data_IF_144121652354
#
_entry.id   IF_144121652354
#
_cell.length_a   1.000
_cell.length_b   1.000
_cell.length_c   1.000
_cell.angle_alpha   90.00
_cell.angle_beta   90.00
_cell.angle_gamma   90.00
#
_symmetry.space_group_name_H-M   'P 1'
#
loop_
_entity.id
_entity.type
_entity.pdbx_description
1 polymer ?
#
# COMPACT_ATOMS: atom_id res chain seq x y z
N UNK A 1 26.81 -27.97 6.37
CA UNK A 1 26.26 -27.30 7.57
C UNK A 1 26.90 -26.06 7.54
N UNK A 2 26.67 -24.77 7.11
CA UNK A 2 27.44 -23.46 6.76
C UNK A 2 26.77 -22.63 6.09
N UNK A 3 26.07 -21.29 6.84
CA UNK A 3 25.96 -20.46 5.92
C UNK A 3 24.19 -20.19 5.48
N UNK A 4 23.68 -19.41 6.78
CA UNK A 4 22.22 -18.79 6.47
C UNK A 4 22.14 -17.65 7.36
N UNK A 5 23.11 -16.36 8.01
CA UNK A 5 23.33 -15.90 9.09
C UNK A 5 23.99 -14.35 8.63
N UNK A 6 24.00 -13.82 7.18
CA UNK A 6 23.90 -12.91 6.85
C UNK A 6 23.31 -11.62 6.26
N UNK A 7 21.93 -12.10 5.71
CA UNK A 7 20.88 -11.30 5.63
C UNK A 7 20.50 -10.15 6.68
N UNK A 8 20.55 -10.71 7.78
CA UNK A 8 19.91 -9.61 8.68
C UNK A 8 20.86 -8.32 9.26
N UNK A 9 21.72 -8.72 9.40
CA UNK A 9 22.66 -7.75 9.83
C UNK A 9 23.05 -6.51 8.91
N UNK A 10 23.23 -6.74 7.51
CA UNK A 10 23.10 -5.57 6.04
C UNK A 10 21.57 -4.73 6.20
N UNK A 11 20.22 -5.43 6.88
CA UNK A 11 19.29 -4.47 6.74
C UNK A 11 19.34 -3.75 8.32
N UNK A 12 19.82 -4.41 9.27
CA UNK A 12 19.57 -3.08 10.65
C UNK A 12 20.90 -2.28 10.21
N UNK A 13 21.43 -1.79 9.50
CA UNK A 13 22.45 -1.34 9.39
C UNK A 13 22.68 -0.14 8.59
N UNK A 14 21.52 -0.47 7.52
CA UNK A 14 20.85 0.05 6.57
C UNK A 14 19.74 0.98 7.32
N UNK A 15 18.61 0.62 8.15
CA UNK A 15 18.15 1.25 9.00
C UNK A 15 18.84 2.41 9.80
N UNK A 16 19.54 1.83 10.55
CA UNK A 16 20.54 2.75 11.30
C UNK A 16 21.10 4.16 10.66
N UNK A 17 21.60 3.89 9.39
CA UNK A 17 22.66 4.82 8.75
C UNK A 17 21.07 6.05 8.72
N UNK A 18 20.11 5.56 8.31
CA UNK A 18 19.02 6.39 7.92
C UNK A 18 18.43 7.06 8.75
N UNK A 19 18.89 6.94 10.05
CA UNK A 19 18.51 7.63 11.88
C UNK A 19 19.47 8.49 11.96
N UNK A 20 20.71 8.28 11.12
CA UNK A 20 21.72 9.70 11.76
C UNK A 20 21.58 11.19 10.74
N UNK A 21 20.78 11.16 10.46
CA UNK A 21 20.65 12.53 9.50
C UNK A 21 19.92 13.91 10.14
N UNK A 22 20.80 14.41 11.09
CA UNK A 22 20.80 15.70 11.14
C UNK A 22 19.70 16.47 11.49
N UNK A 23 19.56 16.77 12.94
CA UNK A 23 18.53 17.72 13.57
C UNK A 23 19.15 18.60 13.59
N UNK A 24 18.69 20.18 12.89
CA UNK A 24 18.70 21.10 12.73
C UNK A 24 17.91 21.90 11.90
N UNK A 25 16.93 22.56 12.27
CA UNK A 25 16.37 24.06 12.02
C UNK A 25 15.10 23.73 11.40
N UNK A 26 14.20 24.53 11.61
CA UNK A 26 13.05 25.25 11.06
C UNK A 26 11.48 24.37 11.49
N UNK A 27 10.65 26.00 12.45
CA UNK A 27 9.69 25.77 12.94
C UNK A 27 8.55 26.39 12.09
N UNK A 28 7.96 25.90 11.43
CA UNK A 28 6.61 26.53 11.23
C UNK A 28 5.96 26.37 10.11
N UNK A 29 4.62 24.95 10.03
CA UNK A 29 4.06 24.01 9.80
C UNK A 29 3.97 22.95 9.47
N UNK A 30 3.13 22.46 10.50
CA UNK A 30 2.64 21.06 11.09
C UNK A 30 2.41 19.89 9.94
N UNK A 31 3.32 18.90 9.73
CA UNK A 31 3.40 17.78 8.67
C UNK A 31 2.15 17.15 8.35
N UNK A 32 2.29 16.51 7.54
CA UNK A 32 0.58 15.77 6.85
C UNK A 32 1.33 14.23 6.32
N UNK A 33 0.13 13.65 6.69
CA UNK A 33 0.04 12.45 7.13
C UNK A 33 -0.39 11.20 5.82
N UNK A 34 0.45 10.08 5.10
CA UNK A 34 0.07 9.79 4.05
C UNK A 34 -1.22 8.30 4.38
N UNK A 35 -2.40 8.36 3.89
CA UNK A 35 -3.21 7.11 4.48
C UNK A 35 -2.74 5.92 2.78
N UNK A 36 -3.84 4.95 2.75
CA UNK A 36 -3.59 4.32 1.23
C UNK A 36 -3.36 4.61 -0.12
N UNK A 37 -4.47 5.74 0.25
CA UNK A 37 -4.65 6.50 -0.71
C UNK A 37 -3.33 8.03 -0.91
N UNK A 38 -2.80 7.59 0.15
CA UNK A 38 -1.42 8.73 -0.08
C UNK A 38 -2.29 10.17 0.93
N UNK A 39 -3.26 10.00 0.95
CA UNK A 39 -4.02 11.20 1.49
C UNK A 39 -4.55 11.13 2.82
N UNK A 40 -4.68 12.13 3.54
CA UNK A 40 -4.14 13.05 4.57
C UNK A 40 -5.27 13.54 5.47
N UNK A 41 -5.70 12.54 6.20
CA UNK A 41 -7.02 12.69 7.13
C UNK A 41 -6.11 13.58 8.77
N UNK A 42 -5.83 14.39 9.30
CA UNK A 42 -5.50 14.84 10.45
C UNK A 42 -5.73 14.22 11.85
N UNK A 43 -5.08 13.45 12.58
CA UNK A 43 -5.32 12.84 13.18
C UNK A 43 -4.94 13.89 14.39
N UNK A 44 -5.51 14.34 15.40
CA UNK A 44 -5.31 15.33 16.38
C UNK A 44 -3.72 15.16 16.95
N UNK A 45 -3.04 16.21 17.11
CA UNK A 45 -1.67 16.34 17.99
C UNK A 45 -1.01 15.14 18.82
N UNK A 46 -2.69 14.97 19.27
CA UNK A 46 -2.43 14.10 21.36
C UNK A 46 -3.16 12.92 20.52
N UNK A 47 -3.52 12.26 19.48
CA UNK A 47 -3.95 11.01 19.20
C UNK A 47 -2.97 10.05 18.68
N UNK A 48 -2.01 9.24 19.33
CA UNK A 48 -1.35 8.28 18.66
C UNK A 48 -1.89 7.07 18.46
N UNK A 49 -3.08 6.90 18.33
CA UNK A 49 -3.56 5.36 18.68
C UNK A 49 -5.30 6.01 17.80
N UNK A 50 -5.94 5.20 16.50
CA UNK A 50 -6.71 5.69 15.83
C UNK A 50 -7.26 4.17 15.36
N UNK A 51 -8.83 3.74 15.82
CA UNK A 51 -9.53 2.84 15.73
C UNK A 51 -10.77 3.04 14.42
N UNK A 52 -10.71 2.39 13.47
CA UNK A 52 -11.72 1.96 12.45
C UNK A 52 -12.21 3.32 11.70
N UNK A 53 -10.65 3.89 11.62
CA UNK A 53 -11.00 5.44 11.03
C UNK A 53 -11.41 5.16 9.51
N UNK A 54 -11.41 4.23 9.36
CA UNK A 54 -11.54 4.30 7.43
C UNK A 54 -12.06 3.50 6.70
N UNK A 55 -13.06 3.15 5.81
CA UNK A 55 -13.09 1.96 5.43
C UNK A 55 -13.10 2.70 3.86
N UNK A 56 -12.79 1.80 2.51
CA UNK A 56 -12.95 2.31 1.20
C UNK A 56 -13.32 0.83 0.42
N UNK A 57 -13.88 1.06 -0.12
CA UNK A 57 -14.24 0.58 -1.75
C UNK A 57 -13.78 0.27 -2.94
N UNK A 58 -12.67 -0.56 -3.25
CA UNK A 58 -12.05 -1.20 -4.03
C UNK A 58 -11.93 -1.83 -5.10
N UNK A 59 -12.54 -1.51 -6.62
CA UNK A 59 -12.56 -1.83 -7.66
C UNK A 59 -11.66 -2.41 -8.27
N UNK A 60 -11.72 -3.81 -8.86
CA UNK A 60 -10.92 -4.30 -9.11
C UNK A 60 -10.60 -4.66 -10.55
N UNK A 61 -9.52 -5.22 -11.59
CA UNK A 61 -10.19 -5.56 -12.98
C UNK A 61 -11.29 -6.83 -12.80
N UNK A 62 -11.64 -7.58 -14.01
CA UNK A 62 -12.33 -8.55 -13.95
C UNK A 62 -13.72 -8.28 -12.97
N UNK A 63 -14.06 -7.17 -12.37
CA UNK A 63 -15.75 -7.19 -11.68
C UNK A 63 -15.69 -7.20 -10.33
N UNK A 64 -14.62 -7.44 -10.08
CA UNK A 64 -14.13 -8.09 -8.25
C UNK A 64 -14.24 -6.53 -7.57
N UNK A 65 -15.13 -6.41 -6.58
CA UNK A 65 -15.42 -5.30 -5.92
C UNK A 65 -14.92 -6.06 -4.43
N UNK A 66 -14.63 -4.77 -3.79
CA UNK A 66 -13.62 -5.33 -2.58
C UNK A 66 -13.81 -3.95 -1.84
N UNK A 67 -14.58 -4.31 -0.29
CA UNK A 67 -14.30 -3.20 0.86
C UNK A 67 -13.26 -3.66 1.64
N UNK A 68 -12.44 -2.55 2.24
CA UNK A 68 -11.16 -3.09 3.43
C UNK A 68 -11.52 -2.29 4.45
N UNK A 69 -11.07 -2.27 5.59
CA UNK A 69 -11.07 -1.37 6.95
C UNK A 69 -10.07 -0.86 7.73
N UNK A 70 -9.64 0.24 7.84
CA UNK A 70 -8.39 0.48 8.79
C UNK A 70 -8.60 -0.45 10.11
N UNK A 71 -8.26 -1.05 10.36
CA UNK A 71 -8.51 -1.48 12.11
C UNK A 71 -7.87 -0.30 13.04
N UNK A 72 -6.68 -0.44 12.96
CA UNK A 72 -6.05 0.49 13.97
C UNK A 72 -4.11 1.04 13.07
N UNK A 73 -4.28 2.07 13.80
CA UNK A 73 -3.34 3.13 13.42
C UNK A 73 -2.64 3.41 14.53
N UNK A 74 -1.06 3.26 14.49
CA UNK A 74 -0.54 3.45 15.47
C UNK A 74 1.12 4.48 15.11
N UNK A 75 0.70 5.47 15.31
CA UNK A 75 1.77 6.77 15.27
C UNK A 75 3.36 6.43 16.32
N UNK A 76 4.16 6.39 15.36
CA UNK A 76 5.21 6.06 16.14
C UNK A 76 6.65 7.47 16.09
N UNK A 77 6.81 8.16 17.36
CA UNK A 77 7.50 8.98 16.99
C UNK A 77 7.16 10.58 16.61
N UNK A 78 7.62 11.04 15.64
CA UNK A 78 6.47 12.34 14.93
C UNK A 78 5.53 11.63 14.43
N UNK A 79 4.00 11.77 14.93
CA UNK A 79 3.05 11.45 13.94
C UNK A 79 3.46 12.09 12.50
N UNK A 80 3.69 11.65 11.30
CA UNK A 80 3.72 11.55 9.94
C UNK A 80 4.64 10.92 9.35
N UNK A 81 5.72 10.29 10.39
CA UNK A 81 6.87 9.53 9.94
C UNK A 81 6.57 8.12 9.80
N UNK A 82 6.33 7.78 10.53
CA UNK A 82 6.23 6.53 10.58
C UNK A 82 5.19 5.98 11.52
N UNK A 83 4.49 5.39 10.56
CA UNK A 83 2.91 4.52 11.80
C UNK A 83 3.22 2.69 11.72
N UNK A 84 2.98 2.41 12.42
CA UNK A 84 2.76 0.68 12.76
C UNK A 84 0.76 0.30 12.08
N UNK A 85 0.64 -0.17 10.70
CA UNK A 85 -0.71 0.40 10.90
C UNK A 85 -1.62 -1.30 10.72
N UNK A 86 -2.89 -1.73 11.03
CA UNK A 86 -2.93 -3.06 11.08
C UNK A 86 -4.55 -3.13 10.15
N UNK A 87 -4.59 -3.47 8.89
CA UNK A 87 -5.33 -3.09 7.80
C UNK A 87 -6.45 -4.88 7.92
N UNK A 88 -7.99 -4.53 8.12
CA UNK A 88 -8.45 -5.67 8.17
C UNK A 88 -9.22 -5.92 7.14
N UNK A 89 -9.58 -6.66 5.55
CA UNK A 89 -9.79 -6.71 4.44
C UNK A 89 -11.32 -7.75 5.00
N UNK A 90 -12.41 -6.82 5.01
CA UNK A 90 -13.62 -7.57 5.19
C UNK A 90 -14.70 -7.56 4.29
N UNK A 91 -15.17 -8.12 3.08
CA UNK A 91 -16.11 -8.14 1.76
C UNK A 91 -15.35 -8.08 0.60
N UNK A 92 -15.24 -8.96 0.15
CA UNK A 92 -15.14 -9.45 -1.22
C UNK A 92 -16.64 -9.50 -2.13
N UNK A 93 -17.30 -9.19 -2.55
CA UNK A 93 -18.61 -8.97 -3.18
C UNK A 93 -18.34 -9.71 -4.51
N UNK A 94 -18.41 -11.09 -4.72
CA UNK A 94 -18.84 -11.69 -6.08
C UNK A 94 -17.56 -12.50 -6.81
N UNK A 95 -17.85 -13.70 -7.24
CA UNK A 95 -16.37 -13.77 -8.31
C UNK A 95 -17.29 -13.47 -9.75
N UNK A 96 -16.11 -13.06 -10.49
CA UNK A 96 -16.41 -12.49 -11.53
C UNK A 96 -17.31 -13.28 -12.53
N UNK A 97 -18.31 -13.23 -13.09
CA UNK A 97 -19.09 -14.12 -14.28
C UNK A 97 -18.97 -15.00 -14.39
N UNK A 98 -17.56 -14.95 -14.92
CA UNK A 98 -17.01 -16.53 -15.14
C UNK A 98 -15.53 -17.58 -15.04
N UNK A 99 -15.48 -16.99 -14.28
CA UNK A 99 -13.78 -17.55 -14.01
C UNK A 99 -14.07 -18.59 -12.84
N UNK A 100 -12.76 -20.18 -12.74
CA UNK A 100 -12.90 -21.04 -11.65
C UNK A 100 -11.77 -20.42 -10.94
N UNK A 101 -10.84 -19.50 -11.43
CA UNK A 101 -9.64 -18.74 -10.95
C UNK A 101 -9.71 -17.65 -9.74
N UNK A 102 -11.19 -17.22 -9.77
CA UNK A 102 -11.60 -15.99 -9.02
C UNK A 102 -10.66 -15.68 -8.09
N UNK A 103 -10.16 -16.61 -6.89
CA UNK A 103 -9.56 -16.64 -5.55
C UNK A 103 -8.01 -16.25 -5.63
N UNK A 104 -7.56 -17.32 -6.49
CA UNK A 104 -5.90 -17.20 -7.39
C UNK A 104 -5.81 -15.65 -7.79
N UNK A 105 -6.84 -15.04 -8.59
CA UNK A 105 -6.47 -14.08 -9.53
C UNK A 105 -6.74 -12.84 -8.36
N UNK A 106 -7.61 -12.71 -6.87
CA UNK A 106 -7.70 -12.21 -5.85
C UNK A 106 -6.05 -11.94 -5.00
N UNK A 107 -6.06 -13.32 -4.75
CA UNK A 107 -4.72 -13.19 -4.50
C UNK A 107 -3.22 -13.13 -4.97
N UNK A 108 -3.38 -12.79 -6.42
CA UNK A 108 -2.22 -11.97 -7.08
C UNK A 108 -2.70 -10.77 -6.63
N UNK A 109 -3.82 -10.09 -7.47
CA UNK A 109 -3.59 -8.75 -6.57
C UNK A 109 -3.47 -8.56 -5.21
N UNK A 110 -3.32 -9.18 -4.13
CA UNK A 110 -3.02 -9.05 -2.80
C UNK A 110 -1.56 -9.47 -2.82
N UNK A 111 -1.10 -10.00 -3.69
CA UNK A 111 0.58 -9.84 -3.79
C UNK A 111 1.12 -8.28 -4.31
N UNK A 112 0.34 -7.94 -5.44
CA UNK A 112 0.98 -6.85 -5.74
C UNK A 112 0.07 -5.61 -4.61
N UNK A 113 -0.54 -5.41 -4.39
CA UNK A 113 -0.95 -4.51 -3.56
C UNK A 113 -0.36 -4.68 -2.05
N UNK A 114 0.31 -3.15 -1.83
CA UNK A 114 0.89 -3.23 -0.36
C UNK A 114 0.07 -3.57 0.33
N UNK A 115 -1.43 -3.17 0.58
CA UNK A 115 -1.90 -3.36 1.37
C UNK A 115 -3.06 -4.55 1.64
N UNK A 116 -2.62 -5.33 0.42
CA UNK A 116 -3.23 -6.78 0.29
C UNK A 116 -3.36 -7.81 0.82
N UNK A 117 -4.42 -8.93 0.98
CA UNK A 117 -4.02 -9.49 1.83
C UNK A 117 -5.23 -9.52 3.13
N UNK A 118 -6.05 -10.58 3.87
CA UNK A 118 -6.58 -10.63 4.63
C UNK A 118 -6.70 -10.45 6.09
N UNK A 119 -5.55 -10.09 6.41
CA UNK A 119 -4.95 -9.31 7.56
C UNK A 119 -3.35 -8.61 6.94
N UNK A 120 -3.23 -7.71 7.56
CA UNK A 120 -1.55 -6.76 7.01
C UNK A 120 -1.46 -6.08 8.18
N UNK A 121 -0.39 -6.56 8.51
CA UNK A 121 0.23 -5.89 9.66
C UNK A 121 2.00 -5.20 8.72
N UNK A 122 2.13 -3.97 8.75
CA UNK A 122 2.81 -3.10 8.31
C UNK A 122 3.45 -1.55 9.29
N UNK A 123 4.74 -1.67 8.47
CA UNK A 123 5.10 0.00 8.45
C UNK A 123 4.62 0.50 7.56
N UNK A 124 4.63 1.77 7.62
CA UNK A 124 5.00 3.13 5.94
C UNK A 124 5.10 4.32 6.45
N UNK A 125 6.07 5.32 5.92
CA UNK A 125 6.20 6.39 6.41
C UNK A 125 6.32 6.95 4.84
N UNK A 126 6.52 8.61 5.10
CA UNK A 126 6.87 9.21 3.68
C UNK A 126 7.80 10.33 4.24
N UNK A 127 9.02 10.90 3.23
CA UNK A 127 9.54 11.74 4.37
C UNK A 127 10.06 12.72 2.80
N UNK A 128 9.30 13.94 2.71
CA UNK A 128 9.53 15.01 2.11
C UNK A 128 11.20 15.37 1.94
N UNK A 129 11.51 14.93 0.58
CA UNK A 129 12.80 15.76 -0.32
C UNK A 129 12.86 16.63 -0.98
N UNK A 130 12.27 17.31 -1.07
CA UNK A 130 12.17 18.49 -1.96
C UNK A 130 10.96 19.34 -1.83
N UNK A 131 11.05 20.61 -1.82
CA UNK A 131 9.99 21.79 -2.59
C UNK A 131 9.84 22.31 -3.74
N UNK A 132 9.41 21.97 -4.54
CA UNK A 132 9.22 22.78 -5.69
C UNK A 132 8.74 24.12 -6.14
N UNK A 133 8.07 24.45 -5.20
CA UNK A 133 6.69 25.62 -5.27
C UNK A 133 6.48 25.97 -4.24
N UNK A 134 5.22 26.81 -3.88
CA UNK A 134 4.91 26.72 -2.61
C UNK A 134 4.01 25.96 -2.18
N UNK A 135 3.06 24.88 -3.16
CA UNK A 135 2.16 24.33 -2.94
C UNK A 135 2.29 22.70 -3.30
N UNK A 136 4.15 22.73 -4.05
CA UNK A 136 4.23 21.33 -4.71
C UNK A 136 5.53 20.76 -4.14
N UNK A 137 6.28 19.60 -3.65
CA UNK A 137 6.73 19.19 -2.90
C UNK A 137 6.94 17.53 -3.27
N UNK A 138 7.99 16.77 -3.30
CA UNK A 138 8.20 15.82 -3.48
C UNK A 138 8.80 14.82 -2.38
N UNK A 139 7.88 13.94 -2.50
CA UNK A 139 8.53 13.02 -0.99
C UNK A 139 9.00 11.33 -1.54
N UNK A 140 9.60 10.72 -0.83
CA UNK A 140 9.87 9.60 -0.18
C UNK A 140 9.30 8.94 0.48
N UNK A 141 9.04 7.43 -0.41
CA UNK A 141 7.64 7.06 0.55
C UNK A 141 8.14 5.33 0.71
N UNK A 142 7.74 4.95 2.00
CA UNK A 142 8.11 3.18 2.19
C UNK A 142 7.22 2.77 2.61
N UNK A 143 7.25 1.23 2.56
CA UNK A 143 6.35 0.74 3.11
C UNK A 143 6.91 -1.08 3.27
N UNK A 144 6.67 -1.41 4.43
CA UNK A 144 7.19 -2.94 4.69
C UNK A 144 5.58 -3.51 5.53
N UNK A 145 5.32 -4.94 5.01
CA UNK A 145 4.59 -5.16 5.40
C UNK A 145 4.76 -6.93 5.75
N UNK A 146 4.31 -7.64 6.47
CA UNK A 146 3.37 -9.32 6.81
C UNK A 146 1.99 -9.48 6.33
N UNK A 147 1.96 -10.15 5.52
CA UNK A 147 -0.04 -9.98 4.97
C UNK A 147 -0.02 -11.51 4.68
N UNK A 148 -1.26 -12.11 5.34
CA UNK A 148 -2.06 -13.01 4.97
C UNK A 148 -2.77 -13.49 3.76
N UNK A 149 -2.31 -14.40 3.05
CA UNK A 149 -2.80 -14.78 1.53
C UNK A 149 -3.91 -15.88 1.72
N UNK A 150 -4.49 -16.15 0.72
CA UNK A 150 -5.40 -17.69 0.67
C UNK A 150 -5.19 -17.75 -0.69
N UNK A 151 -5.33 -18.37 -1.46
CA UNK A 151 -5.07 -19.02 -2.86
C UNK A 151 -5.42 -20.41 -2.80
N UNK A 152 -6.17 -21.12 -4.11
CA UNK A 152 -6.39 -22.40 -4.23
C UNK A 152 -5.61 -23.01 -4.87
N UNK A 153 -5.33 -24.23 -4.53
CA UNK A 153 -4.13 -25.17 -5.05
C UNK A 153 -4.56 -25.96 -6.52
N UNK A 154 -3.78 -25.87 -7.33
CA UNK A 154 -4.34 -26.26 -8.80
C UNK A 154 -4.56 -27.54 -8.93
N UNK A 155 -4.10 -28.49 -7.74
CA UNK A 155 -4.20 -30.04 -7.53
C UNK A 155 -5.46 -30.42 -7.14
N UNK A 156 -5.36 -30.04 -5.86
CA UNK A 156 -6.80 -30.01 -4.85
C UNK A 156 -7.27 -29.31 -5.19
N UNK A 157 -7.74 -28.41 -5.31
CA UNK A 157 -8.70 -27.52 -5.72
C UNK A 157 -9.10 -27.08 -3.93
N UNK A 158 -8.07 -27.29 -3.05
CA UNK A 158 -8.27 -26.77 -1.42
C UNK A 158 -7.58 -25.45 -1.37
N UNK A 159 -8.46 -24.68 -0.88
CA UNK A 159 -7.80 -23.32 -0.27
C UNK A 159 -6.49 -23.36 1.13
N UNK A 160 -5.21 -22.68 0.63
CA UNK A 160 -4.23 -22.92 1.05
C UNK A 160 -3.68 -21.26 1.59
N UNK A 161 -3.54 -21.27 2.95
CA UNK A 161 -3.55 -19.90 3.88
C UNK A 161 -1.61 -19.82 3.31
N UNK A 162 -1.46 -18.63 3.42
CA UNK A 162 -0.08 -18.18 2.82
C UNK A 162 0.46 -17.07 3.73
N UNK A 163 1.74 -16.44 4.15
CA UNK A 163 1.99 -15.35 4.28
C UNK A 163 2.54 -14.96 3.14
N UNK A 164 3.01 -13.94 3.60
CA UNK A 164 3.54 -12.48 2.16
C UNK A 164 4.85 -11.48 3.26
N UNK A 165 5.91 -11.22 2.96
CA UNK A 165 6.11 -10.47 3.41
C UNK A 165 6.64 -9.43 2.64
N UNK A 166 5.88 -8.30 2.02
CA UNK A 166 5.90 -7.21 1.11
C UNK A 166 6.96 -5.70 1.63
N UNK A 167 6.91 -5.37 0.69
CA UNK A 167 8.37 -4.16 0.99
C UNK A 167 8.26 -3.09 -0.34
N UNK A 168 8.20 -2.34 -0.33
CA UNK A 168 8.63 -1.09 -1.46
C UNK A 168 8.92 0.10 -1.11
N UNK A 169 8.91 1.11 -2.42
CA UNK A 169 9.72 2.23 -2.38
C UNK A 169 9.67 3.21 -3.32
N UNK A 170 8.98 4.48 -3.33
CA UNK A 170 8.78 5.30 -4.11
C UNK A 170 8.78 6.60 -3.81
N UNK A 171 9.22 7.07 -4.71
CA UNK A 171 8.52 8.51 -5.09
C UNK A 171 7.10 9.57 -5.16
N UNK A 172 6.76 10.54 -4.28
CA UNK A 172 5.50 10.58 -4.65
C UNK A 172 5.60 12.61 -5.30
N UNK A 173 5.04 12.83 -5.91
CA UNK A 173 4.65 14.45 -6.08
C UNK A 173 3.36 14.53 -5.28
N UNK A 174 3.15 15.72 -4.80
CA UNK A 174 2.36 16.34 -3.88
C UNK A 174 2.00 17.53 -4.33
N UNK A 175 0.56 18.29 -4.83
CA UNK A 175 0.43 19.38 -5.06
C UNK A 175 -0.86 19.90 -4.49
N UNK A 176 -0.78 21.01 -3.37
CA UNK A 176 -2.02 21.61 -2.56
C UNK A 176 -2.20 22.39 -3.50
N UNK A 177 -3.79 22.11 -2.61
CA UNK A 177 -4.90 23.76 -3.72
C UNK A 177 -5.58 24.24 -2.57
N UNK A 178 -5.50 25.62 -2.31
CA UNK A 178 -6.90 26.53 -1.53
C UNK A 178 -8.28 27.04 -2.35
N UNK A 179 -9.36 26.53 -1.49
CA UNK A 179 -10.23 27.73 -1.80
C UNK A 179 -10.12 28.87 -1.48
N UNK A 180 -10.59 29.95 -2.68
CA UNK A 180 -10.07 31.26 -2.50
C UNK A 180 -11.28 31.99 -1.36
N UNK A 181 -10.16 32.57 -0.70
CA UNK A 181 -10.87 33.61 0.76
C UNK A 181 -10.27 32.95 1.87
N UNK A 182 -9.71 31.31 1.71
CA UNK A 182 -9.52 30.66 3.30
C UNK A 182 -7.74 30.60 2.59
N UNK A 183 -7.00 30.68 3.88
CA UNK A 183 -5.76 29.89 3.93
C UNK A 183 -5.39 28.80 4.19
N UNK A 184 -6.75 28.10 4.55
CA UNK A 184 -6.51 26.34 4.90
C UNK A 184 -6.90 25.63 3.58
N UNK A 185 -6.05 24.72 3.48
CA UNK A 185 -5.44 23.72 2.51
C UNK A 185 -7.33 22.68 2.38
N UNK A 186 -7.69 22.82 0.90
CA UNK A 186 -8.37 22.48 0.98
C UNK A 186 -8.94 21.29 -0.37
N UNK A 187 -7.60 20.97 -0.83
CA UNK A 187 -7.13 19.97 -1.34
C UNK A 187 -6.02 19.42 -2.00
N UNK A 188 -5.80 18.35 -2.71
CA UNK A 188 -4.29 17.69 -2.65
C UNK A 188 -4.28 17.18 -3.71
N UNK A 189 -3.32 16.85 -4.84
CA UNK A 189 -3.36 15.89 -6.26
C UNK A 189 -2.47 15.31 -6.08
N UNK A 190 -2.18 14.66 -6.16
CA UNK A 190 -0.63 13.21 -6.04
C UNK A 190 -0.43 12.78 -7.10
N UNK A 191 0.68 12.09 -7.78
CA UNK A 191 1.60 11.08 -8.50
C UNK A 191 2.68 10.31 -7.65
N UNK A 192 2.45 9.13 -7.40
CA UNK A 192 3.55 8.21 -7.03
C UNK A 192 3.92 7.11 -8.29
N UNK A 193 5.47 6.89 -8.13
CA UNK A 193 5.48 5.65 -8.33
C UNK A 193 6.77 5.22 -7.63
N UNK A 194 6.80 3.66 -7.49
CA UNK A 194 7.16 2.98 -6.37
C UNK A 194 7.28 1.16 -6.98
N UNK A 195 8.73 0.85 -6.36
CA UNK A 195 8.82 -0.57 -7.03
C UNK A 195 8.65 -1.07 -5.45
N UNK A 196 7.91 -2.58 -5.77
CA UNK A 196 7.48 -3.50 -4.61
C UNK A 196 8.28 -4.95 -4.52
N UNK A 197 8.81 -5.15 -3.79
CA UNK A 197 8.82 -6.77 -3.15
C UNK A 197 7.89 -7.60 -2.59
N UNK A 198 7.77 -8.29 -2.86
CA UNK A 198 6.70 -9.61 -2.14
C UNK A 198 7.86 -11.01 -1.99
N UNK A 199 7.90 -11.46 -0.88
CA UNK A 199 8.77 -12.85 -0.34
C UNK A 199 7.84 -13.71 -0.25
N UNK A 200 7.77 -15.07 -1.01
CA UNK A 200 6.60 -15.86 -0.71
C UNK A 200 6.95 -16.94 -0.28
N UNK A 201 6.38 -18.13 0.33
CA UNK A 201 7.10 -19.05 0.28
C UNK A 201 6.70 -20.07 -1.03
N UNK A 202 7.89 -20.78 -1.33
CA UNK A 202 7.58 -21.17 -2.47
C UNK A 202 6.95 -22.46 -2.79
N UNK A 203 6.87 -23.62 -2.07
CA UNK A 203 6.29 -24.65 -1.80
C UNK A 203 4.65 -24.19 -2.21
N UNK A 204 4.14 -23.16 -1.24
CA UNK A 204 2.76 -22.85 -1.09
C UNK A 204 2.74 -22.27 -2.71
N UNK A 205 3.73 -21.41 -2.94
CA UNK A 205 3.14 -20.48 -4.52
C UNK A 205 3.28 -21.64 -5.48
N UNK A 206 3.79 -22.87 -5.63
CA UNK A 206 4.11 -23.73 -6.45
C UNK A 206 2.65 -24.59 -6.10
N UNK A 207 2.31 -24.72 -5.17
CA UNK A 207 0.85 -25.89 -5.02
C UNK A 207 -0.59 -24.66 -5.43
N UNK A 208 -0.42 -23.22 -5.28
CA UNK A 208 -1.55 -22.42 -5.53
C UNK A 208 -1.42 -22.24 -6.47
N UNK A 209 0.04 -21.94 -7.50
CA UNK A 209 -0.19 -21.38 -9.02
C UNK A 209 0.96 -22.32 -10.10
N UNK A 210 1.28 -23.64 -9.69
CA UNK A 210 1.89 -24.73 -10.47
C UNK A 210 3.64 -24.54 -10.44
N UNK A 211 4.04 -25.82 -10.80
CA UNK A 211 5.63 -25.62 -10.61
C UNK A 211 6.52 -24.29 -11.54
N UNK A 212 5.82 -24.13 -12.62
CA UNK A 212 5.88 -23.40 -13.68
C UNK A 212 6.30 -22.02 -13.11
N UNK A 213 6.51 -21.75 -11.74
CA UNK A 213 6.78 -20.27 -11.07
C UNK A 213 8.29 -20.42 -10.92
N UNK A 214 8.52 -19.36 -11.37
CA UNK A 214 10.55 -19.80 -11.68
C UNK A 214 10.66 -19.19 -10.30
N UNK A 215 10.27 -18.09 -9.39
CA UNK A 215 10.22 -16.86 -8.66
C UNK A 215 9.51 -17.07 -7.45
N UNK A 216 10.06 -17.21 -5.94
CA UNK A 216 9.16 -17.50 -5.40
C UNK A 216 9.07 -15.44 -4.65
N UNK A 217 9.88 -14.88 -5.23
CA UNK A 217 10.30 -13.68 -4.99
C UNK A 217 9.48 -12.95 -5.83
N UNK A 218 8.83 -11.99 -6.24
CA UNK A 218 7.63 -10.94 -7.15
C UNK A 218 8.36 -9.82 -6.80
N UNK A 219 8.60 -9.23 -8.06
CA UNK A 219 9.24 -7.59 -8.42
C UNK A 219 7.75 -6.89 -8.77
N UNK A 220 8.02 -5.74 -8.29
CA UNK A 220 6.22 -5.21 -8.82
C UNK A 220 7.19 -3.56 -9.14
N UNK A 221 6.31 -3.13 -10.42
CA UNK A 221 6.63 -1.86 -10.98
C UNK A 221 4.91 -1.17 -10.76
N UNK A 222 4.93 0.02 -10.12
CA UNK A 222 3.60 0.60 -10.02
C UNK A 222 3.52 1.86 -9.47
N UNK A 223 2.07 2.45 -10.35
CA UNK A 223 2.32 4.09 -10.56
C UNK A 223 0.42 4.26 -9.71
N UNK A 224 0.56 5.47 -8.72
CA UNK A 224 -1.03 5.73 -8.42
C UNK A 224 -0.64 7.18 -8.82
N UNK A 225 -1.90 7.53 -8.97
CA UNK A 225 -2.37 9.35 -8.64
C UNK A 225 -3.51 9.23 -8.12
N UNK A 226 -3.98 10.57 -7.50
CA UNK A 226 -5.11 10.88 -6.62
C UNK A 226 -5.39 12.13 -6.28
N UNK A 227 -6.89 12.60 -6.21
CA UNK A 227 -7.22 13.76 -5.49
C UNK A 227 -7.60 13.65 -4.55
N UNK A 228 -7.43 14.28 -3.61
CA UNK A 228 -8.17 15.04 -2.60
C UNK A 228 -8.74 16.11 -2.36
N UNK A 229 -10.56 16.30 -1.64
CA UNK A 229 -10.62 16.98 -1.50
C UNK A 229 -11.54 17.30 -0.17
N UNK A 230 -10.80 17.79 0.95
CA UNK A 230 -11.06 17.97 2.54
C UNK A 230 -12.22 17.94 2.48
N UNK A 231 -13.38 17.41 3.43
CA UNK A 231 -14.72 16.92 3.71
C UNK A 231 -15.61 16.86 2.40
N UNK A 232 -14.93 16.42 1.34
CA UNK A 232 -15.94 15.96 0.36
C UNK A 232 -15.60 14.14 -0.70
N UNK A 233 -14.27 14.42 -0.72
CA UNK A 233 -13.91 13.32 -1.88
C UNK A 233 -12.55 12.76 -1.88
N UNK A 234 -11.98 11.46 -1.48
CA UNK A 234 -10.89 11.25 -1.54
C UNK A 234 -10.80 10.24 -3.09
N UNK A 235 -10.29 10.21 -4.41
CA UNK A 235 -9.97 9.11 -5.33
C UNK A 235 -8.95 8.90 -5.60
N UNK A 236 -8.50 7.57 -5.95
CA UNK A 236 -7.42 7.10 -6.59
C UNK A 236 -7.48 6.17 -7.30
N UNK A 237 -6.37 6.31 -8.52
CA UNK A 237 -6.22 5.08 -9.28
C UNK A 237 -4.99 4.50 -9.70
N UNK A 238 -4.65 3.09 -9.81
CA UNK A 238 -3.32 2.66 -9.32
C UNK A 238 -3.23 1.63 -10.59
N UNK A 239 -2.02 1.21 -11.24
CA UNK A 239 -2.02 0.42 -11.94
C UNK A 239 -0.73 -0.30 -11.40
N UNK A 240 -0.61 -1.48 -10.87
CA UNK A 240 -0.06 -2.82 -10.10
C UNK A 240 0.38 -3.35 -11.66
N UNK A 241 1.51 -4.29 -11.54
CA UNK A 241 2.88 -4.82 -12.24
C UNK A 241 3.78 -5.45 -11.90
N UNK A 242 3.61 -7.10 -12.11
CA UNK A 242 5.12 -7.74 -11.92
C UNK A 242 5.89 -7.40 -13.29
N UNK A 243 7.15 -7.14 -12.76
CA UNK A 243 8.32 -7.08 -13.90
C UNK A 243 9.28 -8.11 -13.99
N UNK A 244 8.96 -9.28 -13.14
CA UNK A 244 10.02 -10.73 -13.70
C UNK A 244 8.59 -11.66 -13.70
N UNK A 245 8.45 -13.16 -13.74
CA UNK A 245 7.83 -14.02 -13.94
C UNK A 245 6.30 -13.91 -14.56
N UNK A 246 6.78 -12.86 -15.77
CA UNK A 246 5.69 -12.59 -16.82
C UNK A 246 5.13 -13.93 -18.18
N UNK A 247 5.96 -14.54 -17.82
CA UNK A 247 6.03 -15.91 -18.69
C UNK A 247 4.64 -16.87 -18.11
N UNK A 248 4.16 -16.23 -16.98
CA UNK A 248 2.72 -17.19 -16.74
C UNK A 248 1.64 -16.14 -17.18
N UNK A 249 0.02 -16.53 -17.29
CA UNK A 249 -0.71 -15.47 -18.27
C UNK A 249 -1.02 -14.43 -17.06
N UNK A 250 -1.34 -15.58 -15.94
CA UNK A 250 -1.75 -14.75 -14.94
C UNK A 250 -0.82 -13.91 -14.25
N UNK A 251 0.51 -13.59 -14.58
CA UNK A 251 1.12 -12.70 -13.67
C UNK A 251 2.10 -11.26 -14.84
N UNK A 252 1.22 -11.64 -16.55
CA UNK A 252 1.74 -11.15 -17.58
C UNK A 252 1.06 -9.50 -17.12
N UNK A 253 0.00 -9.95 -17.07
CA UNK A 253 -1.29 -8.71 -16.91
C UNK A 253 -1.32 -7.38 -15.90
N UNK A 254 -1.45 -6.30 -16.53
CA UNK A 254 -1.55 -5.30 -15.43
C UNK A 254 -2.91 -5.33 -14.93
N UNK A 255 -2.66 -4.88 -13.30
CA UNK A 255 -3.75 -4.99 -12.14
C UNK A 255 -4.48 -3.15 -12.06
N UNK A 256 -5.31 -2.93 -12.87
CA UNK A 256 -6.20 -1.65 -12.61
C UNK A 256 -6.80 -1.49 -11.43
N UNK A 257 -6.67 -0.86 -10.35
CA UNK A 257 -7.70 -0.60 -8.74
C UNK A 257 -8.03 1.02 -8.94
N UNK A 258 -9.49 0.90 -8.72
CA UNK A 258 -9.91 2.47 -8.88
C UNK A 258 -10.62 2.24 -7.03
N UNK A 259 -10.52 3.13 -6.25
CA UNK A 259 -10.75 3.46 -5.24
C UNK A 259 -11.40 4.83 -5.35
N UNK A 260 -12.74 5.03 -4.23
CA UNK A 260 -13.18 6.35 -3.99
C UNK A 260 -13.81 6.30 -2.98
N UNK A 261 -13.23 7.32 -1.87
CA UNK A 261 -13.83 7.91 -0.52
C UNK A 261 -14.97 8.74 -0.58
N UNK A 262 -16.12 9.22 -0.69
CA UNK A 262 -17.13 10.01 -0.70
C UNK A 262 -17.61 10.49 0.54
N UNK A 263 -17.42 11.50 1.36
CA UNK A 263 -18.09 12.20 2.37
C UNK A 263 -19.19 12.53 2.20
N UNK A 264 -20.03 12.11 2.02
CA UNK A 264 -21.40 13.08 2.65
C UNK A 264 -21.71 13.51 4.19
N UNK A 265 -20.40 14.16 3.86
CA UNK A 265 -21.20 15.06 5.52
C UNK A 265 -21.87 16.12 4.67
N UNK A 266 -23.32 16.18 4.52
CA UNK A 266 -24.16 16.89 4.43
C UNK A 266 -24.35 17.93 6.03
N UNK A 267 -24.64 18.87 5.49
CA UNK A 267 -24.45 19.80 6.63
C UNK A 267 -26.42 19.55 7.05
#
# INVERSE_FOLDING_TARGET
MSRCCFTWTLLLKTAGLMAQLDTSQYYDGLPVYSDTTGTTKKLPADNIFEWFSQGEIEFINGGMLRSCTKVAEISIGEPDKVSVLMYLMAGATTQPVSDKYGINALCISDILNGYGGKYSIGFHGSKKFRQLSKNTFVSATYQAAIRSLTGTSVETEKNIPMYSGYYSAGLRLDTKAWKHGTKSETGEAWVKTFLGYAGNDEEKMKTVFGEDLMQHNMITGNFECGIFIKDYAAITFSVHRFLNNRKTEVFSHPYYMFSADISMSGN
#
